data_IF_567705189438
#
_entry.id   IF_567705189438
#
_cell.length_a   1.000
_cell.length_b   1.000
_cell.length_c   1.000
_cell.angle_alpha   90.00
_cell.angle_beta   90.00
_cell.angle_gamma   90.00
#
_symmetry.space_group_name_H-M   'P 1'
#
loop_
_entity.id
_entity.type
_entity.pdbx_description
1 polymer ?
#
# COMPACT_ATOMS: atom_id res chain seq x y z
N UNK A 1 8.52 16.79 11.74
CA UNK A 1 7.73 15.62 11.80
C UNK A 1 8.35 14.65 10.86
N UNK A 2 8.86 13.41 10.89
CA UNK A 2 9.68 12.16 10.60
C UNK A 2 8.55 11.43 9.61
N UNK A 3 8.40 11.22 8.71
CA UNK A 3 7.38 10.66 7.36
C UNK A 3 8.80 9.17 7.35
N UNK A 4 8.27 7.94 7.70
CA UNK A 4 8.71 6.78 7.81
C UNK A 4 8.31 6.55 6.42
N UNK A 5 9.10 6.00 4.97
CA UNK A 5 9.26 6.39 3.59
C UNK A 5 10.03 5.09 3.20
N UNK A 6 9.18 3.85 2.56
CA UNK A 6 9.96 2.58 2.33
C UNK A 6 9.05 2.63 0.93
N UNK A 7 10.14 1.87 0.12
CA UNK A 7 10.43 1.42 -1.24
C UNK A 7 10.44 -0.01 -0.97
N UNK A 8 9.35 -0.48 -2.09
CA UNK A 8 9.60 -1.83 -1.98
C UNK A 8 8.28 -2.31 -3.50
N UNK A 9 8.60 -3.52 -3.93
CA UNK A 9 8.11 -3.86 -5.17
C UNK A 9 6.93 -5.15 -4.91
N UNK A 10 6.07 -5.22 -5.40
CA UNK A 10 4.93 -5.80 -5.18
C UNK A 10 3.90 -6.31 -6.37
N UNK A 11 4.57 -8.16 -6.98
CA UNK A 11 4.37 -8.20 -7.84
C UNK A 11 4.88 -7.63 -9.31
N UNK A 12 5.48 -6.93 -9.36
CA UNK A 12 6.32 -6.70 -10.28
C UNK A 12 6.19 -4.51 -10.24
N UNK A 13 5.36 -4.18 -9.33
CA UNK A 13 5.21 -2.67 -9.32
C UNK A 13 5.70 -2.49 -8.31
N UNK A 14 6.60 -1.24 -8.58
CA UNK A 14 7.09 -0.14 -7.19
C UNK A 14 6.20 0.65 -6.52
N UNK A 15 6.05 0.16 -5.21
CA UNK A 15 5.12 1.08 -4.25
C UNK A 15 6.47 1.61 -3.37
N UNK A 16 5.85 2.71 -2.69
CA UNK A 16 6.18 3.42 -2.03
C UNK A 16 5.10 3.63 -0.59
N UNK A 17 5.54 3.21 0.23
CA UNK A 17 4.89 3.39 1.39
C UNK A 17 5.46 4.62 2.55
N UNK A 18 4.30 5.41 3.02
CA UNK A 18 4.83 6.71 3.96
C UNK A 18 4.25 6.65 5.02
N UNK A 19 4.41 6.16 6.20
CA UNK A 19 3.96 6.41 7.16
C UNK A 19 3.99 7.33 7.90
N UNK A 20 3.01 8.01 8.58
CA UNK A 20 3.20 8.99 9.89
C UNK A 20 2.56 8.59 11.15
N UNK A 21 2.96 8.33 12.25
CA UNK A 21 2.05 7.97 13.69
C UNK A 21 1.41 9.17 14.03
N UNK A 22 2.00 10.15 13.91
CA UNK A 22 1.74 11.65 14.18
C UNK A 22 0.94 12.64 13.29
N UNK A 23 0.22 11.90 12.40
CA UNK A 23 -0.49 12.88 11.75
C UNK A 23 -1.26 13.98 12.75
N UNK A 24 -2.50 13.53 12.94
CA UNK A 24 -3.80 14.51 13.65
C UNK A 24 -3.96 13.48 15.35
N UNK A 25 -2.98 14.62 16.10
CA UNK A 25 -3.73 13.30 17.37
C UNK A 25 -3.04 11.83 17.52
N UNK A 26 -4.22 11.41 17.71
CA UNK A 26 -3.99 9.62 18.03
C UNK A 26 -3.81 9.07 16.60
N UNK A 27 -4.19 9.94 15.15
CA UNK A 27 -4.65 9.35 14.10
C UNK A 27 -3.40 9.25 13.30
N UNK A 28 -2.27 7.98 12.95
CA UNK A 28 -1.82 7.64 12.15
C UNK A 28 -2.24 7.58 11.01
N UNK A 29 -1.26 7.98 9.95
CA UNK A 29 -1.24 8.24 8.07
C UNK A 29 -0.46 7.30 7.75
N UNK A 30 -1.02 6.12 6.85
CA UNK A 30 -0.37 5.66 5.84
C UNK A 30 -1.06 5.96 4.41
N UNK A 31 0.48 6.61 3.87
CA UNK A 31 -0.02 6.82 2.26
C UNK A 31 0.91 5.55 1.69
N UNK A 32 0.14 5.23 0.35
CA UNK A 32 0.69 4.29 -0.16
C UNK A 32 0.47 4.70 -1.63
N UNK A 33 1.78 4.60 -2.52
CA UNK A 33 1.66 5.52 -3.98
C UNK A 33 2.38 4.14 -4.60
N UNK A 34 1.94 3.99 -5.87
CA UNK A 34 2.35 3.12 -7.09
C UNK A 34 3.85 4.34 -8.37
N UNK A 35 5.19 3.73 -7.99
CA UNK A 35 6.08 4.89 -8.78
C UNK A 35 6.21 3.89 -10.13
N UNK A 36 6.30 2.72 -9.99
CA UNK A 36 6.42 2.41 -11.57
C UNK A 36 5.52 0.76 -12.04
N UNK A 37 4.72 0.49 -12.49
CA UNK A 37 4.34 1.49 -13.54
C UNK A 37 3.73 2.73 -12.60
N UNK A 38 3.51 4.26 -13.37
CA UNK A 38 3.20 5.26 -13.07
C UNK A 38 1.53 5.23 -12.71
N UNK A 39 0.90 5.17 -11.47
CA UNK A 39 -0.46 5.44 -11.40
C UNK A 39 -0.88 3.73 -11.41
N UNK A 40 -0.38 2.93 -11.32
CA UNK A 40 -0.81 1.65 -11.68
C UNK A 40 -2.12 1.17 -10.64
N UNK A 41 -2.98 0.60 -11.09
CA UNK A 41 -4.23 0.47 -9.81
C UNK A 41 -3.81 -0.66 -9.31
N UNK A 42 -3.90 -0.14 -7.87
CA UNK A 42 -3.82 -1.52 -6.95
C UNK A 42 -5.05 -2.09 -6.29
N UNK A 43 -4.98 -3.50 -5.76
CA UNK A 43 -6.44 -3.87 -5.24
C UNK A 43 -7.15 -2.79 -4.16
N UNK A 44 -6.07 -1.91 -3.48
CA UNK A 44 -6.63 -0.77 -2.63
C UNK A 44 -7.14 0.52 -2.97
N UNK A 45 -6.70 0.21 -4.34
CA UNK A 45 -6.92 1.64 -5.15
C UNK A 45 -7.08 1.87 -6.31
N UNK A 46 -8.01 1.87 -7.42
CA UNK A 46 -7.74 1.94 -8.69
C UNK A 46 -7.37 3.49 -9.74
N UNK A 47 -6.30 4.03 -8.34
CA UNK A 47 -5.91 5.00 -9.29
C UNK A 47 -3.73 4.91 -8.76
N UNK A 48 -3.62 3.97 -8.14
CA UNK A 48 -2.34 3.94 -7.58
C UNK A 48 -1.95 4.88 -6.92
N UNK A 49 -2.77 5.19 -6.24
CA UNK A 49 -2.78 6.08 -4.73
C UNK A 49 -3.44 5.75 -3.47
N UNK A 50 -3.46 5.65 -2.92
CA UNK A 50 -4.20 5.41 -1.42
C UNK A 50 -3.75 6.36 -0.10
N UNK A 51 -4.58 6.90 0.38
CA UNK A 51 -4.25 7.52 1.82
C UNK A 51 -5.15 6.83 2.94
N UNK A 52 -4.98 5.94 4.03
CA UNK A 52 -5.52 5.37 4.63
C UNK A 52 -5.17 6.15 6.42
N UNK A 53 -6.07 6.29 7.23
CA UNK A 53 -5.88 7.23 8.32
C UNK A 53 -6.37 6.32 9.41
N UNK A 54 -6.12 5.75 10.81
CA UNK A 54 -6.38 4.55 11.49
C UNK A 54 -5.62 5.32 12.98
N UNK A 55 -6.14 4.15 14.11
CA UNK A 55 -5.71 4.48 15.52
C UNK A 55 -4.54 4.72 15.77
N UNK A 56 -3.62 5.04 16.05
CA UNK A 56 -2.08 5.13 16.50
C UNK A 56 -2.19 3.55 17.51
N UNK A 57 -0.88 2.68 17.06
CA UNK A 57 -0.89 1.61 17.38
C UNK A 57 -1.41 0.18 16.89
N UNK A 58 -1.78 0.44 15.68
CA UNK A 58 -2.12 -0.53 15.22
C UNK A 58 -1.19 -1.19 13.85
N UNK A 59 -0.17 -0.16 13.56
CA UNK A 59 0.87 -0.75 12.99
C UNK A 59 2.12 -0.67 14.12
N UNK A 60 2.58 -1.60 15.03
CA UNK A 60 3.39 -0.91 15.85
C UNK A 60 4.71 -1.23 15.97
N UNK A 61 5.11 -0.17 15.22
CA UNK A 61 6.81 0.52 15.00
C UNK A 61 7.44 0.62 15.98
N UNK A 62 7.26 0.26 17.57
CA UNK A 62 7.63 0.57 18.20
C UNK A 62 9.23 -0.15 18.10
N UNK A 63 10.10 -0.89 17.64
CA UNK A 63 11.07 -1.70 16.98
C UNK A 63 11.53 -1.28 16.25
N UNK A 64 12.53 0.23 15.91
CA UNK A 64 13.41 1.23 15.73
C UNK A 64 14.36 0.70 14.72
N UNK A 65 14.37 -0.42 14.67
CA UNK A 65 15.24 -1.46 13.62
C UNK A 65 14.62 -1.80 12.27
N UNK A 66 13.46 -2.29 12.43
CA UNK A 66 12.48 -3.52 11.82
C UNK A 66 11.60 -2.41 10.96
N UNK A 67 11.42 -0.85 11.74
CA UNK A 67 10.12 -0.17 11.18
C UNK A 67 9.44 -0.48 9.91
N UNK A 68 10.83 -0.49 8.71
CA UNK A 68 10.31 -0.30 7.14
C UNK A 68 10.04 -1.47 6.84
N UNK A 69 10.59 -2.83 7.49
CA UNK A 69 9.84 -4.03 6.63
C UNK A 69 8.63 -4.42 7.32
N UNK A 70 8.48 -4.08 9.16
CA UNK A 70 6.64 -4.47 9.26
C UNK A 70 5.91 -3.64 8.51
N UNK A 71 6.36 -2.66 8.45
CA UNK A 71 5.72 -1.64 7.22
C UNK A 71 4.91 -2.35 5.96
N UNK A 72 6.93 -2.82 5.15
CA UNK A 72 6.38 -3.19 3.84
C UNK A 72 5.13 -4.96 3.96
N UNK A 73 6.05 -5.36 5.16
CA UNK A 73 5.21 -6.74 5.56
C UNK A 73 3.64 -6.44 5.82
N UNK A 74 3.17 -5.45 6.47
CA UNK A 74 1.84 -4.94 6.85
C UNK A 74 1.03 -4.88 5.23
N UNK A 75 1.45 -3.64 4.98
CA UNK A 75 1.04 -3.10 3.08
C UNK A 75 1.16 -4.31 2.33
N UNK A 76 1.86 -5.25 2.38
CA UNK A 76 1.70 -6.21 1.67
C UNK A 76 0.48 -7.28 1.83
N UNK A 77 0.68 -7.67 3.01
CA UNK A 77 -0.35 -8.69 3.45
C UNK A 77 -2.09 -8.08 3.19
N UNK A 78 -1.94 -6.51 3.75
CA UNK A 78 -3.35 -5.99 2.70
C UNK A 78 -3.85 -5.82 1.50
N UNK A 79 -2.30 -5.60 0.88
CA UNK A 79 -2.68 -5.52 -0.97
C UNK A 79 -2.56 -6.96 -1.29
N UNK A 80 -2.40 -8.29 -0.93
CA UNK A 80 -2.53 -9.77 -0.79
C UNK A 80 -3.94 -9.60 -0.87
N UNK A 81 -4.37 -9.87 0.56
CA UNK A 81 -5.79 -9.66 0.90
C UNK A 81 -6.83 -9.43 0.10
N UNK A 82 -6.86 -8.25 -0.29
CA UNK A 82 -7.32 -7.24 -1.39
C UNK A 82 -7.71 -7.85 -2.77
N UNK A 83 -6.15 -8.42 -2.97
CA UNK A 83 -5.97 -9.25 -4.41
C UNK A 83 -6.70 -10.63 -4.00
N UNK A 84 -6.98 -11.07 -3.35
CA UNK A 84 -7.48 -12.37 -3.20
C UNK A 84 -9.03 -12.01 -3.41
N UNK A 85 -9.96 -11.14 -3.33
CA UNK A 85 -11.00 -10.78 -3.81
C UNK A 85 -11.69 -10.90 -5.14
N UNK A 86 -12.52 -11.40 -5.30
CA UNK A 86 -13.05 -12.47 -6.99
C UNK A 86 -13.01 -10.98 -7.97
N UNK A 87 -13.79 -9.25 -7.33
CA UNK A 87 -13.71 -8.19 -7.64
C UNK A 87 -12.49 -7.91 -8.42
N UNK A 88 -11.33 -8.03 -7.68
CA UNK A 88 -10.30 -7.28 -8.12
C UNK A 88 -9.85 -7.96 -9.38
N UNK A 89 -10.06 -9.65 -9.00
CA UNK A 89 -9.69 -10.67 -10.31
C UNK A 89 -10.04 -10.89 -11.50
N UNK A 90 -11.37 -10.08 -11.26
CA UNK A 90 -12.19 -10.46 -12.62
C UNK A 90 -11.43 -8.19 -13.15
N UNK A 91 -11.54 -7.88 -12.49
CA UNK A 91 -10.90 -6.40 -12.77
C UNK A 91 -9.52 -6.62 -13.65
N UNK A 92 -8.67 -7.53 -12.96
CA UNK A 92 -7.05 -7.82 -13.85
C UNK A 92 -7.35 -8.38 -14.84
N UNK A 93 -8.28 -9.74 -15.21
CA UNK A 93 -8.46 -10.91 -15.96
C UNK A 93 -8.89 -9.54 -17.15
N UNK A 94 -10.15 -8.85 -16.74
CA UNK A 94 -10.46 -7.77 -17.96
C UNK A 94 -9.46 -6.95 -18.54
N UNK A 95 -8.54 -6.44 -17.62
CA UNK A 95 -7.75 -5.53 -18.38
C UNK A 95 -7.13 -5.95 -18.75
N UNK A 96 -6.41 -7.73 -18.57
CA UNK A 96 -5.62 -8.19 -19.60
C UNK A 96 -6.18 -8.75 -21.29
N UNK A 97 -7.83 -9.00 -20.99
CA UNK A 97 -8.10 -8.72 -21.97
C UNK A 97 -8.19 -7.60 -22.92
N UNK A 98 -8.25 -6.56 -22.12
CA UNK A 98 -8.32 -5.45 -23.06
C UNK A 98 -7.03 -4.87 -23.59
N UNK A 99 -5.92 -5.66 -23.47
CA UNK A 99 -4.57 -5.57 -24.12
C UNK A 99 -4.56 -6.09 -25.45
N UNK A 100 -5.71 -6.76 -25.35
CA UNK A 100 -5.53 -7.95 -26.93
C UNK A 100 -6.45 -7.52 -28.28
N UNK A 101 -6.75 -5.94 -28.31
CA UNK A 101 -6.90 -5.55 -29.48
C UNK A 101 -6.43 -4.61 -29.59
#
# INVERSE_FOLDING_TARGET
>A
MAYEVCRFTWRGIEIEARYNPHHFGDTAHLEIQTLSPEREPLPITGTGYRSHFHPRGMIDLHNAKNRGETLIEHVTDWLDAEAARPEWKKFVEGRRQLQLF
#
